data_IF_275663346232
#
_entry.id   IF_275663346232
#
_cell.length_a   1.000
_cell.length_b   1.000
_cell.length_c   1.000
_cell.angle_alpha   90.00
_cell.angle_beta   90.00
_cell.angle_gamma   90.00
#
_symmetry.space_group_name_H-M   'P 1'
#
loop_
_entity.id
_entity.type
_entity.pdbx_description
1 polymer ?
#
# COMPACT_ATOMS: atom_id res chain seq x y z
N UNK A 1 -1.41 16.77 -20.63
CA UNK A 1 -1.35 18.60 -20.73
C UNK A 1 0.31 18.30 -21.35
N UNK A 2 0.33 19.27 -22.67
CA UNK A 2 1.65 19.31 -23.36
C UNK A 2 2.37 20.54 -22.18
N UNK A 3 3.67 20.43 -22.06
CA UNK A 3 4.51 21.23 -21.43
C UNK A 3 4.42 22.18 -19.90
N UNK A 4 3.74 21.17 -19.40
CA UNK A 4 3.74 21.26 -17.73
C UNK A 4 3.83 20.29 -17.31
N UNK A 5 4.98 20.34 -15.63
CA UNK A 5 5.09 19.16 -15.12
C UNK A 5 4.24 19.59 -13.86
N UNK A 6 3.39 18.22 -12.81
CA UNK A 6 3.01 18.24 -12.46
C UNK A 6 2.89 17.09 -11.11
N UNK A 7 3.17 17.34 -10.16
CA UNK A 7 3.19 16.40 -8.74
C UNK A 7 3.16 15.81 -7.72
N UNK A 8 1.44 16.82 -7.48
CA UNK A 8 0.91 16.92 -6.54
C UNK A 8 -0.75 16.92 -7.41
N UNK A 9 -1.83 15.97 -7.23
CA UNK A 9 -2.98 15.98 -6.75
C UNK A 9 -3.95 15.62 -5.70
N UNK A 10 -5.35 16.90 -5.64
CA UNK A 10 -5.91 17.11 -4.87
C UNK A 10 -7.62 16.95 -4.89
N UNK A 11 -8.46 16.30 -4.92
CA UNK A 11 -9.56 16.32 -4.83
C UNK A 11 -10.48 16.74 -3.58
N UNK A 12 -11.77 17.74 -3.84
CA UNK A 12 -12.85 18.21 -2.98
C UNK A 12 -13.52 17.20 -3.01
N UNK A 13 -14.55 17.38 -1.84
CA UNK A 13 -16.51 16.50 -1.80
C UNK A 13 -17.11 16.76 -3.09
N UNK A 14 -16.70 17.40 -4.15
CA UNK A 14 -17.55 18.21 -5.48
C UNK A 14 -16.81 17.70 -6.39
N UNK A 15 -15.38 16.75 -6.67
CA UNK A 15 -15.43 15.44 -7.84
C UNK A 15 -14.65 17.53 -8.50
N UNK A 16 -13.77 18.12 -7.57
CA UNK A 16 -13.08 19.26 -8.55
C UNK A 16 -11.36 18.50 -7.85
N UNK A 17 -11.09 18.87 -9.33
CA UNK A 17 -9.35 18.10 -9.41
C UNK A 17 -8.69 19.29 -9.08
N UNK A 18 -7.89 19.66 -8.52
CA UNK A 18 -6.53 20.54 -7.74
C UNK A 18 -5.21 20.05 -8.28
N UNK A 19 -4.80 20.68 -9.22
CA UNK A 19 -3.34 20.56 -9.73
C UNK A 19 -2.17 21.79 -9.96
N UNK A 20 -0.56 21.37 -9.31
CA UNK A 20 -0.01 22.25 -8.85
C UNK A 20 0.72 22.21 -10.74
N UNK A 21 0.64 23.01 -11.69
CA UNK A 21 1.39 23.03 -12.68
C UNK A 21 2.71 23.62 -12.56
N UNK A 22 3.62 23.06 -12.06
CA UNK A 22 5.18 23.95 -11.62
C UNK A 22 6.09 24.29 -13.08
N UNK A 23 5.56 23.64 -14.30
CA UNK A 23 6.31 24.43 -15.08
C UNK A 23 5.36 25.95 -15.56
N UNK A 24 4.24 26.14 -15.09
CA UNK A 24 3.45 27.11 -15.71
C UNK A 24 3.28 28.12 -14.02
N UNK A 25 3.70 27.62 -13.03
CA UNK A 25 3.70 28.36 -12.02
C UNK A 25 2.58 28.79 -11.47
N UNK A 26 1.73 27.73 -11.74
CA UNK A 26 0.33 27.97 -11.11
C UNK A 26 -0.45 26.99 -10.53
N UNK A 27 -1.70 26.88 -9.62
CA UNK A 27 -2.30 25.80 -9.11
C UNK A 27 -3.75 26.12 -10.35
N UNK A 28 -4.31 25.08 -10.87
CA UNK A 28 -5.46 24.68 -11.18
C UNK A 28 -6.35 23.88 -10.95
N UNK A 29 -7.88 24.67 -10.81
CA UNK A 29 -8.81 23.75 -10.43
C UNK A 29 -9.59 23.42 -11.71
N UNK A 30 -9.78 21.88 -11.98
CA UNK A 30 -10.56 21.63 -12.78
C UNK A 30 -12.32 21.03 -12.25
N UNK A 31 -13.01 21.70 -12.74
CA UNK A 31 -14.45 20.47 -12.44
C UNK A 31 -14.68 19.68 -12.36
N UNK A 32 -15.83 19.18 -12.09
CA UNK A 32 -16.08 17.28 -12.48
C UNK A 32 -16.44 17.30 -13.78
N UNK A 33 -16.48 18.26 -14.68
CA UNK A 33 -16.40 18.21 -16.15
C UNK A 33 -15.06 18.32 -16.94
N UNK A 34 -14.04 18.59 -15.84
CA UNK A 34 -12.64 18.52 -16.41
C UNK A 34 -12.71 19.93 -17.29
N UNK A 35 -13.68 20.77 -17.25
CA UNK A 35 -13.01 22.03 -17.52
C UNK A 35 -12.62 23.17 -16.75
N UNK A 36 -11.98 23.70 -17.29
CA UNK A 36 -11.35 24.57 -16.86
C UNK A 36 -11.76 26.07 -16.02
N UNK A 37 -12.21 25.69 -14.68
CA UNK A 37 -12.77 26.74 -14.17
C UNK A 37 -12.03 27.96 -13.10
N UNK A 38 -11.24 27.80 -12.70
CA UNK A 38 -9.98 28.70 -12.05
C UNK A 38 -8.95 28.10 -12.09
N UNK A 39 -8.11 29.06 -11.93
CA UNK A 39 -6.57 29.23 -11.69
C UNK A 39 -5.80 30.19 -10.58
N UNK A 40 -4.92 29.74 -10.05
CA UNK A 40 -4.26 30.84 -9.47
C UNK A 40 -2.69 30.70 -9.75
N UNK A 41 -2.28 32.34 -10.16
CA UNK A 41 -1.11 32.25 -10.89
C UNK A 41 -0.21 32.83 -9.81
N UNK A 42 0.79 31.77 -9.45
CA UNK A 42 1.71 31.96 -8.32
C UNK A 42 2.77 33.21 -8.54
N UNK A 43 2.64 34.24 -8.90
CA UNK A 43 3.43 35.49 -9.81
C UNK A 43 4.82 35.28 -8.47
N UNK A 44 5.95 35.25 -9.24
CA UNK A 44 7.35 35.23 -8.86
C UNK A 44 7.59 36.35 -7.51
N UNK A 45 7.97 35.74 -6.52
CA UNK A 45 8.51 37.29 -5.71
C UNK A 45 9.27 38.28 -6.19
N UNK A 46 9.85 39.07 -5.55
CA UNK A 46 10.82 39.98 -6.54
C UNK A 46 11.81 39.39 -6.23
N UNK A 47 11.92 37.99 -5.83
CA UNK A 47 13.63 37.04 -6.06
C UNK A 47 13.60 36.49 -7.82
N UNK A 48 12.96 36.75 -8.51
CA UNK A 48 12.60 36.46 -10.21
C UNK A 48 12.64 35.06 -10.36
N UNK A 49 12.42 34.05 -9.32
CA UNK A 49 12.59 32.64 -9.55
C UNK A 49 11.50 32.03 -8.91
N UNK A 50 11.03 31.31 -10.10
CA UNK A 50 9.22 30.77 -10.11
C UNK A 50 9.37 29.98 -8.59
N UNK A 51 7.88 30.22 -8.19
CA UNK A 51 7.70 29.45 -6.92
C UNK A 51 7.71 28.15 -6.92
N UNK A 52 7.21 27.58 -8.24
CA UNK A 52 7.61 26.02 -8.48
C UNK A 52 6.49 24.59 -7.33
N UNK A 53 5.36 25.16 -7.68
CA UNK A 53 3.88 24.67 -6.81
C UNK A 53 4.57 23.22 -7.27
N UNK A 54 4.35 21.88 -5.99
CA UNK A 54 4.91 20.85 -6.23
C UNK A 54 3.84 20.14 -5.04
N UNK A 55 3.39 20.09 -4.19
CA UNK A 55 2.33 18.91 -3.41
C UNK A 55 1.70 20.73 -3.55
N UNK A 56 0.29 19.31 -2.99
CA UNK A 56 -1.06 20.38 -2.91
C UNK A 56 -1.67 19.38 -2.27
N UNK A 57 -2.93 20.60 -1.46
CA UNK A 57 -3.99 19.86 -0.60
C UNK A 57 -5.34 20.49 -0.19
N UNK A 58 -6.56 20.03 -0.37
CA UNK A 58 -7.71 20.55 -0.11
C UNK A 58 -8.27 20.41 1.32
N UNK A 59 -8.62 21.29 2.11
CA UNK A 59 -9.27 21.02 3.28
C UNK A 59 -11.01 20.79 3.15
N UNK A 60 -11.68 20.52 3.94
CA UNK A 60 -13.18 20.21 3.93
C UNK A 60 -14.35 21.69 3.28
N UNK A 61 -13.22 23.09 4.32
CA UNK A 61 -13.94 24.44 3.42
C UNK A 61 -13.47 24.80 1.86
N UNK A 62 -12.83 23.58 1.37
CA UNK A 62 -12.16 24.13 -0.02
C UNK A 62 -10.93 25.49 -0.31
N UNK A 63 -10.34 25.19 1.21
CA UNK A 63 -9.20 25.72 1.35
C UNK A 63 -8.12 25.15 0.69
N UNK A 64 -7.13 25.84 -0.12
CA UNK A 64 -6.02 24.82 -0.82
C UNK A 64 -4.34 25.03 -0.37
N UNK A 65 -3.79 24.03 -0.59
CA UNK A 65 -2.74 24.55 0.57
C UNK A 65 -1.96 23.81 -0.72
N UNK A 66 -0.37 24.82 -0.81
CA UNK A 66 0.11 24.28 -1.63
C UNK A 66 2.07 24.38 -1.45
N UNK A 67 2.48 23.52 -1.22
CA UNK A 67 4.24 23.53 -1.37
C UNK A 67 4.77 24.70 -2.68
N UNK A 68 5.48 25.31 -2.17
CA UNK A 68 6.06 26.27 -3.17
C UNK A 68 8.37 25.48 -2.82
N UNK A 69 8.43 24.61 -3.95
CA UNK A 69 9.62 23.81 -3.46
C UNK A 69 11.19 24.97 -3.92
N UNK A 70 10.97 25.85 -4.46
CA UNK A 70 11.98 26.47 -4.91
C UNK A 70 12.38 27.98 -4.20
N UNK A 71 10.88 28.10 -3.36
CA UNK A 71 10.57 29.24 -2.34
C UNK A 71 11.01 29.13 -1.49
N UNK A 72 10.71 27.50 -0.66
CA UNK A 72 11.03 27.03 0.14
C UNK A 72 9.67 27.66 1.47
N UNK A 73 8.47 27.81 0.85
CA UNK A 73 7.06 28.33 1.48
C UNK A 73 6.04 27.46 1.61
N UNK A 74 5.13 27.52 2.21
CA UNK A 74 3.48 27.16 1.43
C UNK A 74 2.92 28.46 1.58
N UNK A 75 1.72 28.03 0.09
CA UNK A 75 0.87 28.95 -0.25
C UNK A 75 -0.25 28.22 0.65
N UNK A 76 -1.34 29.29 1.21
CA UNK A 76 -2.71 28.74 1.43
C UNK A 76 -3.68 29.92 0.59
N UNK A 77 -4.12 29.54 -0.34
CA UNK A 77 -4.91 29.88 -1.27
C UNK A 77 -6.12 30.42 -0.61
N UNK A 78 -6.81 31.37 -0.31
CA UNK A 78 -8.57 32.04 0.33
C UNK A 78 -9.13 32.76 -0.65
N UNK A 79 -10.01 33.03 -0.60
CA UNK A 79 -11.16 34.19 -1.06
C UNK A 79 -10.93 35.12 -0.85
N UNK A 80 -10.02 35.61 0.54
CA UNK A 80 -9.85 36.93 1.21
C UNK A 80 -8.32 37.14 0.99
N UNK A 81 -7.10 36.93 0.04
CA UNK A 81 -6.06 36.72 -0.23
C UNK A 81 -5.40 35.86 0.24
N UNK A 82 -4.22 35.53 -0.13
CA UNK A 82 -3.09 33.96 -0.36
C UNK A 82 -2.56 34.53 1.07
N UNK A 83 -2.11 33.83 1.69
CA UNK A 83 -1.32 33.42 3.16
C UNK A 83 -0.48 32.76 2.49
N UNK A 84 1.13 33.05 3.35
CA UNK A 84 2.23 32.24 2.97
C UNK A 84 3.11 32.20 4.23
N UNK A 85 4.11 31.48 4.37
CA UNK A 85 4.52 30.99 5.46
C UNK A 85 5.31 30.63 4.98
N UNK A 86 6.60 30.14 5.71
CA UNK A 86 7.80 29.52 5.64
C UNK A 86 8.99 30.51 5.32
N UNK A 87 10.30 30.01 5.46
CA UNK A 87 11.50 30.57 4.48
C UNK A 87 12.55 29.28 3.94
N UNK A 88 13.42 29.47 3.45
CA UNK A 88 14.64 28.51 3.60
C UNK A 88 15.30 28.30 4.77
N UNK A 89 15.98 27.14 4.86
CA UNK A 89 16.69 27.20 6.27
C UNK A 89 16.22 25.83 6.65
N UNK A 90 16.58 25.70 8.06
CA UNK A 90 16.90 24.16 9.09
C UNK A 90 15.97 24.55 10.37
N UNK A 91 15.52 25.80 10.47
CA UNK A 91 15.32 25.99 11.72
C UNK A 91 13.60 25.60 11.78
N UNK A 92 13.12 25.69 13.00
CA UNK A 92 11.07 25.59 12.84
C UNK A 92 10.60 26.64 12.13
N UNK A 93 9.75 26.06 11.51
CA UNK A 93 9.21 27.13 10.44
C UNK A 93 9.88 27.24 9.26
N UNK A 94 11.15 26.82 8.66
CA UNK A 94 12.31 26.93 7.42
C UNK A 94 12.02 25.51 7.21
N UNK A 95 12.01 25.59 5.36
CA UNK A 95 12.08 24.29 4.91
C UNK A 95 13.10 24.59 3.56
N UNK A 96 13.53 23.65 3.44
CA UNK A 96 14.32 23.28 2.30
C UNK A 96 13.83 22.34 1.31
N UNK A 97 13.33 22.54 -0.06
CA UNK A 97 12.53 22.30 -1.40
C UNK A 97 11.28 20.97 -0.58
N UNK A 98 10.71 21.73 0.12
CA UNK A 98 9.30 21.56 0.72
C UNK A 98 8.76 20.47 -0.50
N UNK A 99 8.16 19.42 -0.53
CA UNK A 99 7.23 18.78 -1.69
C UNK A 99 6.02 18.19 -0.89
N UNK A 100 5.94 17.21 -0.38
CA UNK A 100 4.22 17.16 0.16
C UNK A 100 3.63 17.77 0.95
N UNK A 101 2.64 17.99 0.72
CA UNK A 101 1.44 18.42 1.92
C UNK A 101 -0.02 17.65 2.17
N UNK A 102 -0.34 18.03 3.48
CA UNK A 102 -1.30 17.15 3.92
C UNK A 102 -2.18 17.83 4.77
N UNK A 103 -3.39 17.93 4.92
CA UNK A 103 -4.39 18.83 6.13
C UNK A 103 -5.20 17.91 6.92
N UNK A 104 -5.06 18.06 7.68
CA UNK A 104 -5.78 16.92 8.53
C UNK A 104 -7.31 18.09 9.00
N UNK A 105 -8.62 16.89 9.69
CA UNK A 105 -9.70 17.52 9.97
C UNK A 105 -9.69 19.03 10.63
N UNK A 106 -8.59 19.01 11.80
CA UNK A 106 -8.86 20.23 12.76
C UNK A 106 -7.82 21.54 11.69
N UNK A 107 -7.63 21.51 10.34
CA UNK A 107 -6.96 22.38 9.85
C UNK A 107 -5.59 22.24 10.05
N UNK A 108 -4.63 21.54 10.98
CA UNK A 108 -3.27 21.06 10.99
C UNK A 108 -2.87 20.88 9.76
N UNK A 109 -1.72 21.58 9.13
CA UNK A 109 -0.84 20.98 8.02
C UNK A 109 0.40 20.95 8.50
N UNK A 110 0.52 19.50 7.50
CA UNK A 110 1.50 18.58 7.79
C UNK A 110 2.32 19.26 6.35
N UNK A 111 3.58 18.89 6.21
CA UNK A 111 4.57 19.29 5.25
C UNK A 111 5.92 18.52 5.66
N UNK A 112 5.95 17.83 4.23
CA UNK A 112 7.51 17.01 3.99
C UNK A 112 8.44 18.09 3.34
N UNK A 113 9.34 18.18 4.39
CA UNK A 113 10.43 19.12 4.07
C UNK A 113 11.63 18.50 4.05
N UNK A 114 11.33 18.10 2.48
CA UNK A 114 12.39 16.83 1.79
C UNK A 114 13.78 16.81 1.79
N UNK A 115 14.31 18.29 1.17
CA UNK A 115 15.51 18.63 1.77
C UNK A 115 16.49 18.65 3.29
N UNK A 116 15.31 18.49 4.82
CA UNK A 116 15.70 18.31 5.32
C UNK A 116 15.58 17.26 5.97
N UNK A 117 15.05 16.48 5.65
CA UNK A 117 14.63 15.42 6.11
C UNK A 117 13.83 14.69 7.70
N UNK A 118 12.88 15.25 7.27
CA UNK A 118 12.07 15.34 8.41
C UNK A 118 10.16 16.04 7.74
N UNK A 119 9.49 15.66 8.71
CA UNK A 119 8.10 15.99 8.92
C UNK A 119 7.79 17.79 9.64
N UNK A 120 7.23 18.47 9.11
CA UNK A 120 6.72 19.75 10.23
C UNK A 120 5.01 20.02 10.36
N UNK A 121 4.77 20.04 10.96
CA UNK A 121 3.20 20.87 11.55
C UNK A 121 2.93 21.80 11.98
N UNK A 122 2.19 22.63 11.37
CA UNK A 122 1.36 23.87 11.60
C UNK A 122 0.32 23.84 12.13
N UNK A 123 0.09 24.73 12.57
CA UNK A 123 -1.65 25.16 12.59
C UNK A 123 -2.27 25.92 11.21
N UNK A 124 -3.11 25.76 11.32
CA UNK A 124 -3.95 26.97 9.62
C UNK A 124 -3.84 27.67 9.89
N UNK A 125 -2.49 28.61 10.24
CA UNK A 125 -2.22 29.74 10.39
C UNK A 125 -1.00 30.20 9.77
N UNK A 126 -0.52 28.76 9.48
CA UNK A 126 1.15 29.06 9.62
C UNK A 126 1.69 28.90 10.51
N UNK A 127 1.51 28.93 12.24
CA UNK A 127 1.86 28.61 13.72
C UNK A 127 2.79 27.45 13.18
N UNK A 128 4.46 27.06 13.80
CA UNK A 128 4.70 25.99 13.91
C UNK A 128 4.16 25.37 14.49
N UNK A 129 3.98 23.82 15.07
CA UNK A 129 3.36 22.89 16.16
C UNK A 129 4.64 21.63 16.44
N UNK A 130 5.11 21.27 15.98
CA UNK A 130 6.07 20.15 16.01
C UNK A 130 6.89 19.98 15.23
N UNK A 131 8.04 19.24 14.89
CA UNK A 131 8.47 18.53 13.44
C UNK A 131 8.97 16.79 14.34
N UNK A 132 9.59 16.17 13.15
CA UNK A 132 10.39 14.93 13.41
C UNK A 132 11.03 14.42 12.32
N UNK A 133 11.89 13.74 12.48
CA UNK A 133 12.93 12.68 11.66
C UNK A 133 13.68 13.70 11.50
N UNK A 134 14.80 12.81 10.72
CA UNK A 134 16.44 13.45 10.69
C UNK A 134 16.27 12.25 8.94
N UNK A 135 17.77 12.77 8.57
CA UNK A 135 18.39 12.02 7.42
C UNK A 135 18.95 10.54 8.45
N UNK A 136 18.66 9.42 7.76
CA UNK A 136 18.86 8.59 8.01
C UNK A 136 17.84 6.85 7.40
N UNK A 137 18.11 5.63 8.03
CA UNK A 137 17.21 4.61 7.19
C UNK A 137 16.75 3.61 8.80
N UNK A 138 16.79 4.35 9.78
CA UNK A 138 16.10 3.47 10.74
C UNK A 138 15.07 4.02 11.32
N UNK A 139 14.00 3.40 12.11
CA UNK A 139 12.26 3.68 12.31
C UNK A 139 12.72 5.29 12.59
N UNK A 140 11.65 6.31 12.02
CA UNK A 140 11.34 7.23 12.63
C UNK A 140 12.02 8.62 11.82
N UNK A 141 13.12 7.99 11.35
CA UNK A 141 14.09 8.82 10.36
C UNK A 141 13.98 8.50 9.15
N UNK A 142 14.09 9.51 8.44
CA UNK A 142 13.61 9.29 6.64
C UNK A 142 14.66 10.06 5.93
N UNK A 143 14.99 9.19 4.47
CA UNK A 143 15.94 9.86 3.14
C UNK A 143 15.22 10.44 2.19
N UNK A 144 14.47 11.67 2.06
CA UNK A 144 14.16 12.80 1.29
C UNK A 144 12.91 12.16 0.98
N UNK A 145 12.30 12.19 1.84
CA UNK A 145 10.31 11.76 2.42
C UNK A 145 9.81 13.03 1.11
N UNK A 146 9.20 12.46 0.23
CA UNK A 146 8.10 13.58 -0.56
C UNK A 146 6.76 13.39 -0.44
N UNK A 147 6.29 12.41 -0.10
CA UNK A 147 4.87 12.25 0.41
C UNK A 147 4.51 12.36 2.09
N UNK A 148 3.59 13.13 2.11
CA UNK A 148 2.51 12.90 3.28
C UNK A 148 0.96 12.80 3.25
N UNK A 149 0.59 11.93 4.32
CA UNK A 149 -0.93 12.04 4.20
C UNK A 149 -0.97 11.83 5.41
N UNK A 150 -2.65 12.41 6.21
CA UNK A 150 -3.09 11.91 7.32
C UNK A 150 -4.39 11.46 7.37
N UNK A 151 -4.56 10.34 7.95
CA UNK A 151 -5.62 9.44 8.28
C UNK A 151 -6.90 10.18 9.03
N UNK A 152 -7.94 9.62 9.28
CA UNK A 152 -8.97 10.20 9.69
C UNK A 152 -8.97 10.46 11.72
N UNK A 153 -8.04 9.27 12.20
CA UNK A 153 -7.44 9.60 13.76
C UNK A 153 -6.61 10.05 13.44
N UNK A 154 -5.69 11.08 12.82
CA UNK A 154 -5.18 11.69 12.87
C UNK A 154 -3.19 10.96 12.92
N UNK A 155 -3.16 9.53 12.08
CA UNK A 155 -2.14 9.04 12.07
C UNK A 155 -1.51 10.09 11.14
N UNK A 156 -0.23 9.71 10.71
CA UNK A 156 0.92 10.69 9.75
C UNK A 156 1.15 8.82 8.86
N UNK A 157 1.39 8.96 7.55
CA UNK A 157 1.84 8.63 6.46
C UNK A 157 2.97 8.93 5.82
N UNK A 158 4.23 9.13 6.04
CA UNK A 158 5.29 9.06 4.77
C UNK A 158 5.55 8.34 4.31
N UNK A 159 5.49 9.26 2.64
CA UNK A 159 6.39 8.48 1.71
C UNK A 159 7.78 8.35 1.81
N UNK A 160 9.20 7.84 2.69
CA UNK A 160 10.50 7.71 2.97
C UNK A 160 10.71 7.07 1.55
N UNK A 161 10.81 7.63 0.79
CA UNK A 161 11.28 7.66 -1.10
C UNK A 161 12.54 7.56 -1.08
N UNK A 162 13.79 8.00 -0.44
CA UNK A 162 14.83 7.54 -0.89
C UNK A 162 15.18 5.93 0.11
N UNK A 163 14.26 5.64 0.78
CA UNK A 163 14.38 4.09 1.78
C UNK A 163 13.07 3.50 0.81
N UNK A 164 12.82 3.89 -0.03
CA UNK A 164 11.94 3.49 -0.90
C UNK A 164 10.34 1.99 -0.12
N UNK A 165 9.79 3.00 0.77
CA UNK A 165 8.96 2.35 2.06
C UNK A 165 8.18 3.27 2.46
N UNK A 166 6.99 2.98 3.18
CA UNK A 166 6.12 3.99 3.80
C UNK A 166 6.46 3.93 5.20
N UNK A 167 6.46 4.80 6.18
CA UNK A 167 6.61 5.37 7.16
C UNK A 167 5.31 5.52 8.45
N UNK A 168 4.45 4.68 8.78
CA UNK A 168 3.24 5.31 9.52
C UNK A 168 3.38 5.68 11.29
N UNK A 169 2.97 7.07 11.79
CA UNK A 169 2.86 7.84 13.06
C UNK A 169 1.72 8.15 13.46
N UNK A 170 2.13 8.08 14.88
CA UNK A 170 1.18 8.24 15.70
C UNK A 170 0.87 10.45 15.31
N UNK A 171 -0.43 10.86 15.87
CA UNK A 171 -0.54 12.10 15.97
C UNK A 171 0.38 12.78 16.44
N UNK A 172 0.91 12.67 17.29
CA UNK A 172 2.46 12.86 18.34
C UNK A 172 3.88 12.93 17.43
N UNK A 173 3.79 12.51 16.41
CA UNK A 173 4.94 12.42 15.45
C UNK A 173 5.51 10.96 15.75
N UNK A 174 5.34 10.05 17.39
CA UNK A 174 5.67 8.48 17.21
C UNK A 174 5.82 7.96 16.00
N UNK A 175 7.15 7.05 15.61
CA UNK A 175 6.75 5.85 14.73
C UNK A 175 5.89 4.43 15.54
N UNK A 176 4.96 4.40 14.53
CA UNK A 176 4.50 3.42 14.57
C UNK A 176 4.88 1.98 13.47
N UNK A 177 4.64 2.35 13.04
CA UNK A 177 5.56 0.99 11.95
C UNK A 177 5.67 1.11 10.70
N UNK A 178 5.97 0.30 9.53
CA UNK A 178 6.76 0.42 8.06
C UNK A 178 6.16 -0.74 7.64
N UNK A 179 6.29 -0.37 6.03
CA UNK A 179 6.52 -1.58 5.05
C UNK A 179 6.63 -1.01 3.41
N UNK A 180 7.35 -2.09 2.90
CA UNK A 180 7.84 -1.64 1.59
C UNK A 180 9.08 -1.97 1.83
N UNK A 181 10.20 -1.93 0.41
CA UNK A 181 10.93 -2.11 0.13
C UNK A 181 11.78 -1.82 -1.26
N UNK A 182 12.62 -1.40 -1.44
CA UNK A 182 13.11 -1.12 -3.18
C UNK A 182 12.84 -2.02 -4.05
N UNK A 183 12.06 -1.91 -5.56
CA UNK A 183 11.61 -2.96 -6.64
C UNK A 183 10.06 -2.54 -6.77
N UNK A 184 9.90 -3.47 -7.27
CA UNK A 184 8.86 -3.23 -8.50
C UNK A 184 7.47 -4.49 -8.42
N UNK A 185 8.62 -5.06 -7.33
CA UNK A 185 7.32 -6.63 -6.99
C UNK A 185 5.92 -6.01 -6.08
N UNK A 186 5.21 -7.36 -5.55
CA UNK A 186 4.13 -7.09 -4.71
C UNK A 186 4.80 -6.01 -3.23
N UNK A 187 4.03 -4.91 -3.08
CA UNK A 187 4.39 -4.47 -1.86
C UNK A 187 5.78 -3.45 -1.70
N UNK A 188 6.68 -3.71 -2.80
CA UNK A 188 7.92 -2.94 -3.10
C UNK A 188 7.35 -1.19 -3.81
N UNK A 189 8.35 -0.50 -3.98
CA UNK A 189 8.51 0.51 -4.00
C UNK A 189 9.78 1.07 -5.44
N UNK A 190 8.94 1.83 -5.99
CA UNK A 190 10.34 2.96 -6.75
C UNK A 190 10.13 4.25 -6.89
N UNK A 191 10.53 4.75 -5.66
CA UNK A 191 10.51 6.30 -5.76
C UNK A 191 9.04 6.15 -5.03
N UNK A 192 8.37 6.07 -3.77
CA UNK A 192 7.02 6.40 -3.64
C UNK A 192 6.78 7.64 -3.61
N UNK A 193 5.71 8.54 -3.72
CA UNK A 193 5.69 9.55 -3.91
C UNK A 193 4.41 10.05 -3.37
N UNK A 194 2.91 9.40 -3.79
CA UNK A 194 2.00 9.48 -2.98
C UNK A 194 1.27 8.77 -1.99
N UNK A 195 0.42 9.15 -1.27
CA UNK A 195 -0.13 8.25 -0.78
C UNK A 195 -1.77 9.09 0.10
N UNK A 196 -2.59 8.38 -0.32
CA UNK A 196 -3.94 8.26 -0.23
C UNK A 196 -4.60 7.30 0.51
N UNK A 197 -6.19 7.85 1.00
CA UNK A 197 -6.92 6.81 1.43
C UNK A 197 -8.43 6.91 1.24
N UNK A 198 -8.84 5.41 1.55
CA UNK A 198 -10.37 5.75 1.22
C UNK A 198 -11.31 5.66 2.96
N UNK A 199 -12.24 5.46 2.46
CA UNK A 199 -13.39 5.75 3.52
C UNK A 199 -13.31 4.83 4.62
N UNK A 200 -12.74 3.54 3.47
CA UNK A 200 -12.45 1.86 4.82
C UNK A 200 -10.89 1.92 5.18
N UNK A 201 -10.28 3.37 5.63
CA UNK A 201 -8.59 3.05 6.00
C UNK A 201 -7.77 2.79 4.99
N UNK A 202 -8.08 2.06 3.63
CA UNK A 202 -7.26 1.41 3.07
C UNK A 202 -6.26 2.65 2.49
N UNK A 203 -5.05 1.74 2.52
CA UNK A 203 -3.83 2.91 2.15
C UNK A 203 -3.54 2.47 0.17
N UNK A 204 -3.02 3.54 -0.24
CA UNK A 204 -2.95 3.53 -1.65
C UNK A 204 -1.65 4.43 -1.48
N UNK A 205 -0.67 3.40 -2.24
CA UNK A 205 0.18 4.32 -2.92
C UNK A 205 0.68 3.93 -3.92
N UNK A 206 0.98 5.62 -4.46
CA UNK A 206 1.83 5.68 -5.94
C UNK A 206 3.28 5.81 -5.75
N UNK A 207 3.76 5.18 -6.91
CA UNK A 207 5.12 4.74 -7.34
C UNK A 207 5.41 5.51 -8.71
N UNK A 208 7.07 5.69 -8.96
CA UNK A 208 7.30 5.60 -10.48
C UNK A 208 7.47 4.56 -11.27
N UNK A 209 6.22 3.83 -10.62
CA UNK A 209 6.13 2.80 -11.61
C UNK A 209 4.82 2.87 -12.34
N UNK A 210 4.24 1.98 -12.95
CA UNK A 210 3.07 2.25 -14.01
C UNK A 210 1.80 1.51 -13.12
N UNK A 211 1.84 1.80 -11.62
CA UNK A 211 0.71 1.31 -10.79
C UNK A 211 0.52 2.09 -9.60
N UNK A 212 -0.78 2.09 -8.36
CA UNK A 212 -1.05 2.33 -7.59
C UNK A 212 -1.06 1.10 -7.06
N UNK A 213 -0.65 0.85 -5.85
CA UNK A 213 -0.83 -0.16 -4.85
C UNK A 213 -1.47 0.01 -3.38
N UNK A 214 -2.43 -1.00 -3.62
CA UNK A 214 -3.52 -1.04 -2.32
C UNK A 214 -2.86 -1.81 -1.17
N UNK A 215 -3.20 -1.32 0.16
CA UNK A 215 -3.30 -1.99 1.54
C UNK A 215 -4.03 -1.45 2.19
N UNK A 216 -3.99 -2.40 3.43
CA UNK A 216 -4.95 -2.28 4.58
C UNK A 216 -4.41 -0.99 5.59
N UNK A 217 -5.19 -0.97 6.58
CA UNK A 217 -4.33 0.01 7.73
C UNK A 217 -3.09 -0.34 8.62
N UNK A 218 -3.01 -1.53 8.24
CA UNK A 218 -1.81 -2.49 9.32
C UNK A 218 -0.25 -2.35 7.65
N UNK A 219 -0.83 -2.11 6.57
CA UNK A 219 0.34 -1.81 5.62
C UNK A 219 0.45 -3.52 4.82
N UNK A 220 -0.15 -4.14 4.98
CA UNK A 220 -0.75 -5.74 4.48
C UNK A 220 -1.25 -5.39 3.00
N UNK A 221 -0.48 -5.97 2.09
CA UNK A 221 -0.55 -5.92 0.43
C UNK A 221 -2.45 -6.35 0.21
N UNK A 222 -2.88 -5.54 -0.51
CA UNK A 222 -4.31 -5.93 -1.00
C UNK A 222 -4.61 -6.00 -2.60
N UNK A 223 -3.75 -4.85 -3.21
CA UNK A 223 -3.88 -5.38 -5.21
C UNK A 223 -2.97 -4.06 -5.34
N UNK A 224 -3.06 -4.57 -7.06
CA UNK A 224 -2.52 -3.20 -7.85
C UNK A 224 -3.73 -2.68 -8.47
N UNK A 225 -3.47 -1.47 -9.13
CA UNK A 225 -4.13 -0.52 -9.85
C UNK A 225 -3.56 0.02 -11.00
N UNK A 226 -3.51 -0.97 -11.95
CA UNK A 226 -2.60 -0.29 -13.11
C UNK A 226 -2.53 1.16 -13.83
N UNK A 227 -1.98 1.68 -14.48
CA UNK A 227 -1.99 3.37 -14.64
C UNK A 227 -1.01 3.11 -15.86
N UNK A 228 -1.32 5.03 -16.62
CA UNK A 228 -1.36 4.65 -17.86
C UNK A 228 0.27 4.90 -17.95
N UNK A 229 1.50 4.96 -16.95
CA UNK A 229 2.88 5.64 -17.14
C UNK A 229 3.52 5.53 -15.51
N UNK A 230 4.82 5.94 -15.44
CA UNK A 230 5.32 6.38 -13.90
C UNK A 230 4.15 7.14 -13.20
N UNK A 231 3.60 6.63 -12.40
CA UNK A 231 2.60 7.37 -11.31
C UNK A 231 3.18 7.83 -10.35
N UNK A 232 2.95 9.85 -9.95
CA UNK A 232 3.45 10.61 -8.84
C UNK A 232 2.75 10.20 -8.08
N UNK A 233 1.40 10.51 -8.06
CA UNK A 233 0.31 11.17 -6.99
C UNK A 233 -0.57 10.45 -6.98
N UNK A 234 -1.47 10.18 -6.12
CA UNK A 234 -3.27 9.62 -6.04
C UNK A 234 -4.05 10.20 -4.79
N UNK A 235 -4.92 10.65 -4.77
CA UNK A 235 -6.35 11.02 -4.39
C UNK A 235 -7.16 10.36 -4.24
N UNK A 236 -8.13 10.38 -3.44
CA UNK A 236 -8.93 9.72 -3.01
C UNK A 236 -10.70 10.66 -2.98
N UNK A 237 -11.67 10.78 -3.31
CA UNK A 237 -12.36 11.89 -3.04
C UNK A 237 -13.63 10.45 -2.02
N UNK A 238 -14.28 11.53 -1.25
CA UNK A 238 -15.19 10.78 -0.32
C UNK A 238 -16.50 9.67 -1.11
N UNK A 239 -16.44 9.66 -2.35
CA UNK A 239 -17.31 8.73 -2.58
C UNK A 239 -16.35 7.22 -2.96
N UNK A 240 -14.87 7.28 -2.93
CA UNK A 240 -14.07 6.33 -2.90
C UNK A 240 -13.50 6.34 -4.82
N UNK A 241 -13.83 7.22 -5.33
CA UNK A 241 -13.26 7.39 -6.24
C UNK A 241 -12.05 7.54 -6.77
N UNK A 242 -10.83 7.14 -7.35
CA UNK A 242 -9.69 7.07 -6.96
C UNK A 242 -9.22 7.67 -8.71
N UNK A 243 -8.10 8.64 -8.01
CA UNK A 243 -7.42 9.99 -9.17
C UNK A 243 -5.82 9.58 -8.91
N UNK A 244 -5.55 8.87 -10.12
CA UNK A 244 -3.92 8.91 -10.60
C UNK A 244 -3.37 9.78 -11.19
N UNK A 245 -2.65 10.32 -10.89
CA UNK A 245 -1.26 11.76 -11.94
C UNK A 245 -0.32 10.46 -12.13
N UNK A 246 0.04 10.74 -13.84
CA UNK A 246 1.03 9.64 -13.93
C UNK A 246 1.59 10.66 -15.73
N UNK A 247 2.80 9.86 -15.43
CA UNK A 247 3.55 10.46 -17.08
C UNK A 247 3.58 9.73 -17.67
N UNK A 248 3.33 10.00 -19.35
CA UNK A 248 3.61 9.09 -20.57
C UNK A 248 4.06 9.81 -21.70
N UNK A 249 5.20 9.23 -22.14
CA UNK A 249 5.64 10.10 -23.68
C UNK A 249 5.65 11.85 -23.59
N UNK A 250 6.56 12.04 -22.20
CA UNK A 250 6.62 13.59 -21.99
C UNK A 250 5.54 14.38 -21.78
N UNK A 251 4.39 13.56 -21.24
CA UNK A 251 2.76 14.17 -21.42
C UNK A 251 2.36 13.66 -20.05
N UNK A 252 1.70 14.74 -18.83
CA UNK A 252 1.33 14.57 -17.79
C UNK A 252 -0.30 13.92 -17.95
N UNK A 253 -0.85 13.35 -16.98
CA UNK A 253 -2.18 12.55 -17.73
C UNK A 253 -3.03 12.12 -16.06
N UNK A 254 -4.22 12.36 -16.05
CA UNK A 254 -5.23 12.24 -15.11
C UNK A 254 -5.59 11.04 -15.33
N UNK A 255 -6.45 9.85 -14.34
CA UNK A 255 -7.64 8.67 -14.69
C UNK A 255 -8.03 9.01 -13.70
N UNK A 256 -9.25 8.48 -13.34
CA UNK A 256 -10.42 8.32 -12.84
C UNK A 256 -11.01 7.52 -13.14
N UNK A 257 -10.85 6.36 -11.35
CA UNK A 257 -10.87 4.65 -11.28
C UNK A 257 -12.00 4.84 -10.46
N UNK A 258 -13.62 5.23 -10.52
CA UNK A 258 -14.80 4.97 -10.00
C UNK A 258 -15.01 3.51 -9.53
N UNK A 259 -14.39 2.74 -9.91
CA UNK A 259 -14.31 1.34 -9.58
C UNK A 259 -13.05 0.32 -9.60
N UNK A 260 -11.80 1.27 -8.97
CA UNK A 260 -10.23 0.69 -9.16
C UNK A 260 -10.30 -0.84 -9.42
N UNK A 261 -10.28 -1.66 -10.27
CA UNK A 261 -10.35 -2.98 -10.17
C UNK A 261 -8.97 -3.44 -9.83
N UNK A 262 -8.47 -3.34 -8.34
CA UNK A 262 -7.25 -4.19 -7.64
C UNK A 262 -7.42 -5.57 -7.95
N UNK A 263 -6.73 -6.11 -8.76
CA UNK A 263 -5.80 -7.44 -8.72
C UNK A 263 -4.92 -7.84 -7.93
N UNK A 264 -5.75 -9.00 -7.00
CA UNK A 264 -4.43 -9.17 -6.36
C UNK A 264 -3.25 -10.13 -7.16
N UNK A 265 -2.50 -9.45 -7.18
CA UNK A 265 -1.37 -9.99 -7.47
C UNK A 265 -0.93 -11.20 -6.68
N UNK A 266 -0.39 -12.32 -7.86
CA UNK A 266 -0.49 -13.68 -7.17
C UNK A 266 0.30 -13.91 -5.38
N UNK A 267 -0.10 -13.75 -4.55
CA UNK A 267 0.20 -14.36 -3.27
C UNK A 267 1.59 -14.86 -3.65
N UNK A 268 2.73 -14.68 -3.14
CA UNK A 268 3.84 -16.20 -2.85
C UNK A 268 3.38 -17.23 -2.47
N UNK A 269 3.66 -18.48 -3.07
CA UNK A 269 2.57 -19.63 -2.81
C UNK A 269 3.11 -19.56 -1.11
N UNK A 270 1.73 -20.10 -0.16
CA UNK A 270 2.10 -20.65 0.77
C UNK A 270 2.44 -21.71 0.63
N UNK A 271 3.85 -22.37 0.82
CA UNK A 271 4.17 -23.62 0.82
C UNK A 271 4.04 -23.84 2.42
N UNK A 272 3.30 -24.77 2.97
CA UNK A 272 4.02 -25.34 4.61
C UNK A 272 4.35 -27.01 4.40
N UNK A 273 6.33 -27.11 4.46
CA UNK A 273 6.24 -28.12 4.52
C UNK A 273 6.74 -28.98 6.15
N UNK A 274 5.32 -30.09 5.68
CA UNK A 274 5.72 -31.16 6.94
C UNK A 274 6.68 -32.02 6.86
N UNK A 275 7.52 -32.08 7.61
CA UNK A 275 8.30 -33.21 7.45
C UNK A 275 8.31 -34.42 8.06
N UNK A 276 7.74 -35.88 7.95
CA UNK A 276 6.89 -36.57 9.36
C UNK A 276 8.32 -37.58 8.92
N UNK A 277 8.93 -37.93 10.33
CA UNK A 277 9.77 -38.94 10.94
C UNK A 277 9.04 -40.44 11.93
N UNK A 278 9.20 -41.01 10.88
CA UNK A 278 8.85 -42.45 10.95
C UNK A 278 9.82 -43.27 12.17
N UNK A 279 8.96 -43.17 13.57
CA UNK A 279 9.89 -44.33 14.28
C UNK A 279 9.56 -45.54 13.98
N UNK A 280 10.95 -46.08 14.78
CA UNK A 280 10.69 -47.77 14.35
C UNK A 280 9.48 -48.36 15.04
N UNK A 281 9.03 -49.48 14.45
CA UNK A 281 7.62 -49.88 15.34
C UNK A 281 8.01 -51.43 15.14
N UNK A 282 8.24 -51.81 16.70
CA UNK A 282 8.11 -52.99 16.84
C UNK A 282 6.96 -54.07 16.85
N UNK A 283 6.88 -55.06 16.25
CA UNK A 283 5.92 -55.92 16.29
C UNK A 283 4.67 -55.73 15.02
N UNK A 284 4.69 -56.63 14.33
CA UNK A 284 3.68 -56.83 12.60
C UNK A 284 2.13 -56.76 13.27
N UNK A 285 1.52 -56.20 12.92
CA UNK A 285 -0.19 -56.89 12.38
C UNK A 285 -0.84 -56.25 11.03
N UNK A 286 -0.62 -57.52 9.82
CA UNK A 286 -0.76 -57.05 8.69
C UNK A 286 -2.77 -56.27 8.27
N UNK A 287 -2.58 -54.57 8.32
CA UNK A 287 -4.00 -54.50 8.32
C UNK A 287 -4.70 -54.84 6.57
N UNK A 288 -5.18 -55.88 7.00
CA UNK A 288 -6.42 -56.35 6.01
C UNK A 288 -7.33 -55.32 4.95
N UNK A 289 -7.68 -55.23 3.78
CA UNK A 289 -7.96 -53.73 2.66
C UNK A 289 -7.64 -52.90 3.27
N UNK A 290 -6.58 -52.19 2.50
CA UNK A 290 -6.92 -50.73 1.82
C UNK A 290 -7.62 -50.65 0.68
N UNK A 291 -8.64 -50.10 1.22
CA UNK A 291 -9.83 -49.08 0.35
C UNK A 291 -8.86 -48.09 -1.03
N UNK A 292 -8.87 -48.86 -2.36
CA UNK A 292 -8.34 -48.25 -3.87
C UNK A 292 -9.69 -46.72 -3.92
N UNK A 293 -10.69 -46.53 -3.23
CA UNK A 293 -11.08 -45.64 -3.27
C UNK A 293 -10.41 -44.18 -2.79
N UNK A 294 -10.36 -42.94 -3.74
CA UNK A 294 -10.25 -41.36 -3.42
C UNK A 294 -11.35 -41.39 -1.94
N UNK A 295 -10.41 -40.79 -0.86
CA UNK A 295 -10.96 -40.13 0.21
C UNK A 295 -11.81 -39.32 0.19
N UNK A 296 -13.25 -39.18 -0.12
CA UNK A 296 -13.90 -37.91 0.08
C UNK A 296 -14.61 -37.80 1.84
N UNK A 297 -13.72 -36.89 2.12
CA UNK A 297 -13.96 -36.37 3.37
C UNK A 297 -15.04 -35.63 3.92
N UNK A 298 -16.48 -35.97 4.26
CA UNK A 298 -17.60 -35.29 4.51
C UNK A 298 -17.80 -35.66 6.36
N UNK A 299 -17.89 -34.49 6.49
CA UNK A 299 -20.10 -34.27 6.86
C UNK A 299 -20.09 -33.33 6.16
N UNK A 300 -21.43 -33.13 5.61
CA UNK A 300 -21.99 -31.92 4.68
C UNK A 300 -22.74 -31.53 6.10
N UNK A 301 -23.37 -30.29 5.90
CA UNK A 301 -24.25 -29.39 6.45
C UNK A 301 -24.66 -28.64 4.88
N UNK A 302 -26.13 -28.93 4.55
CA UNK A 302 -26.57 -28.10 3.75
C UNK A 302 -25.58 -27.65 2.65
N UNK A 303 -25.92 -27.51 1.80
CA UNK A 303 -24.93 -26.62 0.76
C UNK A 303 -26.13 -25.73 0.53
N UNK A 304 -25.69 -24.53 -0.23
CA UNK A 304 -26.21 -23.62 -0.81
C UNK A 304 -25.24 -23.33 -2.26
N UNK A 305 -25.42 -22.76 -3.05
CA UNK A 305 -24.34 -22.77 -4.55
C UNK A 305 -23.30 -22.03 -3.80
N UNK A 306 -22.19 -22.32 -3.85
CA UNK A 306 -20.93 -21.75 -3.73
C UNK A 306 -19.87 -22.80 -2.84
N UNK A 307 -20.15 -23.77 -2.32
CA UNK A 307 -19.23 -24.30 -1.55
C UNK A 307 -17.92 -25.45 -2.05
N UNK A 308 -16.59 -25.07 -2.34
CA UNK A 308 -15.36 -26.24 -2.69
C UNK A 308 -15.11 -27.11 -2.41
N UNK A 309 -14.75 -27.93 -3.09
CA UNK A 309 -14.16 -29.44 -2.59
C UNK A 309 -12.63 -29.17 -2.45
N UNK A 310 -11.96 -29.83 -0.78
CA UNK A 310 -10.83 -29.56 -0.76
C UNK A 310 -10.33 -31.02 -1.33
N UNK A 311 -9.68 -31.38 -2.70
CA UNK A 311 -8.94 -32.06 -2.80
C UNK A 311 -7.19 -32.17 -3.01
N UNK A 312 -7.03 -33.28 -2.26
CA UNK A 312 -5.79 -33.76 -1.77
C UNK A 312 -5.19 -34.42 -2.68
N UNK A 313 -4.49 -33.85 -3.36
CA UNK A 313 -3.41 -34.39 -4.16
C UNK A 313 -2.32 -34.75 -3.70
N UNK A 314 -1.80 -36.06 -4.24
CA UNK A 314 -0.60 -36.59 -3.88
C UNK A 314 0.56 -36.24 -4.45
N UNK A 315 1.39 -36.28 -3.80
CA UNK A 315 2.98 -35.40 -4.52
C UNK A 315 3.11 -36.13 -6.08
N UNK A 316 3.44 -35.71 -7.30
CA UNK A 316 3.88 -35.78 -8.62
C UNK A 316 5.01 -36.60 -8.18
N UNK A 317 5.97 -36.46 -7.64
CA UNK A 317 7.04 -37.59 -7.63
C UNK A 317 7.34 -37.89 -6.30
N UNK A 318 6.24 -38.47 -5.26
CA UNK A 318 7.05 -38.59 -3.75
C UNK A 318 6.48 -40.46 -3.87
N UNK A 319 6.80 -40.96 -3.62
CA UNK A 319 6.01 -42.61 -3.23
C UNK A 319 5.72 -42.34 -2.25
N UNK A 320 4.81 -42.93 -1.29
CA UNK A 320 4.14 -43.40 -0.46
C UNK A 320 4.59 -44.19 0.34
N UNK A 321 5.24 -44.20 1.29
CA UNK A 321 6.25 -45.82 2.25
C UNK A 321 4.95 -46.83 1.98
N UNK A 322 5.31 -47.63 1.58
CA UNK A 322 4.95 -49.29 1.52
C UNK A 322 4.81 -49.86 2.77
N UNK A 323 3.63 -50.55 3.23
CA UNK A 323 4.17 -51.39 4.54
C UNK A 323 5.57 -51.91 4.52
N UNK A 324 5.98 -52.06 3.40
CA UNK A 324 7.21 -53.23 3.19
C UNK A 324 8.79 -52.06 3.29
N UNK A 325 8.36 -50.63 3.29
CA UNK A 325 9.50 -49.79 3.51
C UNK A 325 10.43 -49.71 4.67
N UNK A 326 12.28 -49.76 4.63
CA UNK A 326 12.91 -50.04 5.26
C UNK A 326 12.41 -48.95 6.97
N UNK A 327 13.11 -49.81 7.55
CA UNK A 327 12.76 -48.46 8.78
C UNK A 327 14.12 -46.88 8.44
N UNK A 328 13.59 -46.04 8.83
CA UNK A 328 13.70 -44.73 8.58
C UNK A 328 13.82 -44.21 7.54
N UNK A 329 12.49 -45.03 6.59
CA UNK A 329 11.81 -44.21 5.54
C UNK A 329 11.24 -42.36 5.68
N UNK A 330 11.94 -41.13 5.90
CA UNK A 330 11.12 -40.21 5.55
C UNK A 330 10.21 -40.21 4.38
N UNK A 331 8.84 -39.46 4.68
CA UNK A 331 7.70 -39.00 3.84
C UNK A 331 7.70 -37.63 4.10
N UNK A 332 7.59 -37.03 2.70
CA UNK A 332 7.30 -35.71 3.10
C UNK A 332 6.10 -35.14 2.05
N UNK A 333 5.37 -34.68 2.70
CA UNK A 333 3.44 -35.05 2.27
C UNK A 333 3.36 -33.06 2.50
N UNK A 334 3.57 -32.46 0.59
CA UNK A 334 3.23 -31.00 0.83
C UNK A 334 1.21 -30.79 0.32
N UNK A 335 1.01 -30.23 0.97
CA UNK A 335 -0.50 -29.80 0.97
C UNK A 335 -0.85 -28.41 0.25
N UNK A 336 -1.05 -28.73 -0.93
CA UNK A 336 -1.54 -27.61 -1.78
C UNK A 336 -2.68 -27.12 -2.21
N UNK A 337 -3.48 -26.00 -1.95
CA UNK A 337 -4.88 -25.80 -2.15
C UNK A 337 -4.94 -25.27 -3.54
N UNK A 338 -5.15 -26.12 -4.28
CA UNK A 338 -4.97 -26.42 -6.28
C UNK A 338 -6.66 -25.94 -6.67
N UNK A 339 -7.09 -24.56 -7.06
CA UNK A 339 -8.18 -24.37 -7.75
C UNK A 339 -8.43 -25.24 -8.74
N UNK A 340 -9.52 -26.11 -9.21
CA UNK A 340 -9.96 -26.46 -10.59
C UNK A 340 -10.27 -25.92 -11.55
N UNK A 341 -9.25 -25.22 -12.37
CA UNK A 341 -9.22 -24.80 -13.77
C UNK A 341 -10.52 -23.78 -14.17
N UNK A 342 -11.06 -23.18 -12.57
CA UNK A 342 -12.06 -22.12 -12.92
C UNK A 342 -12.17 -21.28 -12.13
N UNK A 343 -11.35 -20.03 -12.03
CA UNK A 343 -11.15 -18.82 -11.79
C UNK A 343 -11.65 -18.10 -10.31
N UNK A 344 -11.97 -19.02 -9.33
CA UNK A 344 -12.47 -18.84 -7.96
C UNK A 344 -11.24 -19.01 -6.62
N UNK A 345 -10.42 -18.59 -6.40
CA UNK A 345 -10.16 -17.68 -4.84
C UNK A 345 -9.10 -18.99 -4.33
N UNK A 346 -7.97 -18.77 -4.07
CA UNK A 346 -7.81 -18.95 -2.80
C UNK A 346 -7.92 -19.17 -1.66
N UNK A 347 -8.27 -20.47 -1.51
CA UNK A 347 -8.65 -20.96 0.27
C UNK A 347 -7.17 -20.88 0.98
N UNK A 348 -7.15 -20.74 2.32
CA UNK A 348 -5.94 -20.94 3.24
C UNK A 348 -6.17 -22.22 3.23
N UNK A 349 -5.17 -23.38 3.72
CA UNK A 349 -5.02 -24.05 3.96
C UNK A 349 -5.68 -24.73 5.40
N UNK A 350 -6.87 -25.24 5.53
CA UNK A 350 -7.46 -25.17 7.01
C UNK A 350 -7.07 -25.58 8.04
N UNK A 351 -7.52 -24.78 8.86
CA UNK A 351 -6.47 -25.11 10.09
C UNK A 351 -7.25 -26.32 11.06
N UNK A 352 -6.21 -27.63 11.00
CA UNK A 352 -6.53 -28.75 12.15
C UNK A 352 -7.07 -30.11 10.34
N UNK A 353 -6.24 -29.46 9.44
CA UNK A 353 -5.93 -30.51 8.07
C UNK A 353 -4.96 -31.36 8.23
N UNK A 354 -3.99 -30.73 8.94
CA UNK A 354 -2.66 -31.91 9.35
C UNK A 354 -3.38 -32.70 10.48
N UNK A 355 -4.27 -32.19 11.56
CA UNK A 355 -4.89 -33.14 12.65
C UNK A 355 -5.81 -34.01 12.01
N UNK A 356 -6.50 -33.95 10.76
CA UNK A 356 -7.02 -35.12 9.88
C UNK A 356 -6.52 -35.71 9.45
N UNK A 357 -5.34 -35.50 8.03
CA UNK A 357 -4.32 -36.51 7.75
C UNK A 357 -3.92 -37.05 9.37
N UNK A 358 -3.09 -36.38 10.04
CA UNK A 358 -2.72 -37.64 11.09
C UNK A 358 -3.39 -38.56 11.90
N UNK A 359 -4.52 -38.31 12.23
CA UNK A 359 -5.65 -39.55 12.37
C UNK A 359 -5.99 -40.52 11.28
N UNK A 360 -5.61 -39.79 10.07
CA UNK A 360 -6.04 -41.21 9.22
C UNK A 360 -4.32 -41.70 9.00
N UNK A 361 -3.08 -41.61 9.15
CA UNK A 361 -2.11 -42.06 9.39
C UNK A 361 -1.85 -43.06 10.34
N UNK A 362 -2.34 -42.20 11.42
CA UNK A 362 -2.35 -43.29 12.40
C UNK A 362 -3.64 -44.36 12.65
N UNK A 363 -4.59 -44.04 11.62
CA UNK A 363 -5.90 -45.24 11.97
C UNK A 363 -5.09 -46.73 10.90
N UNK A 364 -4.61 -45.87 9.53
CA UNK A 364 -4.56 -47.00 8.42
C UNK A 364 -3.19 -47.48 9.04
N UNK A 365 -2.02 -46.76 9.30
CA UNK A 365 -0.87 -47.80 9.14
C UNK A 365 0.28 -47.66 10.72
N UNK A 366 -1.10 -47.30 11.78
CA UNK A 366 -0.81 -47.62 13.37
C UNK A 366 0.85 -46.74 13.98
N UNK A 367 0.74 -45.65 13.05
CA UNK A 367 2.08 -44.97 13.42
C UNK A 367 2.04 -44.03 14.05
N UNK A 368 2.87 -44.15 15.49
CA UNK A 368 3.35 -43.03 16.30
C UNK A 368 4.13 -41.68 15.80
N UNK A 369 3.59 -40.19 15.58
CA UNK A 369 4.08 -39.18 14.89
C UNK A 369 4.60 -38.44 16.18
N UNK A 370 5.80 -38.21 16.39
CA UNK A 370 6.85 -36.78 17.10
C UNK A 370 6.62 -35.72 16.27
N UNK A 371 5.74 -34.78 17.03
CA UNK A 371 5.68 -33.30 16.28
C UNK A 371 6.62 -32.48 15.64
N UNK A 372 6.55 -31.75 14.69
CA UNK A 372 7.66 -30.70 14.16
C UNK A 372 6.90 -29.65 12.92
N UNK A 373 7.74 -28.56 13.83
CA UNK A 373 7.06 -27.04 13.67
C UNK A 373 6.85 -26.96 11.64
#
# INVERSE_FOLDING_TARGET
>A
MPGTTAHGIAVDGFDNVYMPETGSNRVVRYSSDRSINTWWDLNDDESGYPAAPYGIAVDAARTVYSTQRENNTVIKLTMHGNEVWGSKGSGDGQFSHPTGIAVDSSGNVYVADTGNNRIQKFHSTGIFLMQWGSYGSTDGVFNAPEGVAVDAYGHIYVADTGNQRVQKFGPDGRFLTKWGSGGTGTGQFSVPTGIAFDSSENIYVADHTSRVQKFNPTGEFLGVCETGGNTYAVTIDPSGTMYALWESNSSWKIGKYRTPSFIPTETPRQSRTLSVVVAPMSVATTPSKVPTSLLELTPAPTMTPGDTTTRIIPPATGTFPSPASPAGTNATVAVTSDPDGAGYRNTPVPDGIFDQIFRYFRQVFGLEVSDSR
#
